data_IF_498533214897
#
_entry.id   IF_498533214897
#
_cell.length_a   1.000
_cell.length_b   1.000
_cell.length_c   1.000
_cell.angle_alpha   90.00
_cell.angle_beta   90.00
_cell.angle_gamma   90.00
#
_symmetry.space_group_name_H-M   'P 1'
#
loop_
_entity.id
_entity.type
_entity.pdbx_description
1 polymer ?
#
# COMPACT_ATOMS: atom_id res chain seq x y z
N UNK A 1 7.73 11.27 15.12
CA UNK A 1 6.59 9.40 14.94
C UNK A 1 7.91 8.88 14.42
N UNK A 2 8.06 7.41 15.16
CA UNK A 2 9.51 6.82 14.53
C UNK A 2 8.69 5.09 14.32
N UNK A 3 8.81 4.99 13.22
CA UNK A 3 8.82 3.73 12.46
C UNK A 3 10.14 2.89 12.09
N UNK A 4 9.83 1.68 11.98
CA UNK A 4 10.81 0.87 10.91
C UNK A 4 9.93 0.23 10.12
N UNK A 5 10.97 0.23 8.77
CA UNK A 5 10.45 -0.75 7.59
C UNK A 5 11.76 -1.87 7.58
N UNK A 6 10.99 -3.49 8.02
CA UNK A 6 11.38 -4.72 8.19
C UNK A 6 11.17 -5.09 6.99
N UNK A 7 12.39 -5.35 6.25
CA UNK A 7 12.00 -6.13 5.07
C UNK A 7 11.59 -7.87 5.63
N UNK A 8 10.37 -8.18 4.69
CA UNK A 8 9.63 -9.38 4.71
C UNK A 8 10.43 -10.14 4.06
N UNK A 9 10.32 -11.43 4.44
CA UNK A 9 10.36 -13.17 3.94
C UNK A 9 9.27 -13.76 3.67
N UNK A 10 9.49 -15.03 2.73
CA UNK A 10 8.11 -15.62 2.73
C UNK A 10 7.66 -16.46 4.57
N UNK A 11 8.58 -16.64 5.42
CA UNK A 11 7.99 -16.77 6.56
C UNK A 11 7.06 -15.76 6.47
N UNK A 12 6.80 -14.53 6.53
CA UNK A 12 5.98 -13.77 6.86
C UNK A 12 4.59 -13.72 5.76
N UNK A 13 4.07 -14.66 5.29
CA UNK A 13 3.25 -14.36 4.20
C UNK A 13 1.98 -14.05 5.04
N UNK A 14 2.14 -14.96 6.12
CA UNK A 14 0.72 -15.80 6.66
C UNK A 14 0.04 -14.32 7.80
N UNK A 15 1.38 -13.51 7.99
CA UNK A 15 1.65 -12.39 9.06
C UNK A 15 0.65 -11.23 7.46
N UNK A 16 1.10 -11.06 6.93
CA UNK A 16 0.80 -10.26 5.86
C UNK A 16 -0.13 -10.30 5.41
N UNK A 17 -0.90 -12.09 5.22
CA UNK A 17 -2.19 -11.69 4.54
C UNK A 17 -3.39 -11.84 5.78
N UNK A 18 -2.72 -11.99 6.99
CA UNK A 18 -4.00 -11.83 8.62
C UNK A 18 -3.92 -10.26 8.34
N UNK A 19 -2.88 -9.76 8.41
CA UNK A 19 -3.02 -8.13 8.18
C UNK A 19 -3.87 -7.22 7.03
N UNK A 20 -3.41 -7.84 5.43
CA UNK A 20 -4.37 -7.32 4.74
C UNK A 20 -6.01 -7.67 4.38
N UNK A 21 -6.43 -8.33 5.34
CA UNK A 21 -7.98 -9.06 5.37
C UNK A 21 -8.27 -8.18 6.30
N UNK A 22 -7.95 -8.08 7.60
CA UNK A 22 -8.56 -6.83 8.66
C UNK A 22 -8.41 -5.21 8.20
N UNK A 23 -6.97 -4.83 7.50
CA UNK A 23 -7.07 -3.44 7.04
C UNK A 23 -7.84 -3.41 5.32
N UNK A 24 -8.22 -4.56 5.02
CA UNK A 24 -9.38 -4.23 3.50
C UNK A 24 -10.37 -4.20 3.55
N UNK A 25 -11.20 -5.08 4.98
CA UNK A 25 -12.16 -5.32 5.36
C UNK A 25 -13.21 -4.37 5.16
N UNK A 26 -12.83 -3.24 5.35
CA UNK A 26 -14.35 -2.11 5.68
C UNK A 26 -13.81 -1.32 3.82
N UNK A 27 -12.99 -1.56 3.11
CA UNK A 27 -13.55 -1.02 1.87
C UNK A 27 -13.69 -2.05 0.92
N UNK A 28 -13.17 -3.28 1.49
CA UNK A 28 -14.26 -4.34 0.64
C UNK A 28 -15.74 -4.13 0.74
N UNK A 29 -16.29 -4.10 1.89
CA UNK A 29 -17.56 -4.25 2.05
C UNK A 29 -18.16 -2.98 1.81
N UNK A 30 -17.69 -1.79 1.51
CA UNK A 30 -18.57 -0.68 0.77
C UNK A 30 -18.19 -0.47 -0.32
N UNK A 31 -17.06 -1.50 -1.53
CA UNK A 31 -17.02 -0.92 -3.23
C UNK A 31 -17.08 -2.20 -3.24
N UNK A 32 -16.95 -3.70 -2.54
CA UNK A 32 -17.20 -4.73 -3.22
C UNK A 32 -16.46 -5.48 -4.24
N UNK A 33 -15.21 -4.67 -4.32
CA UNK A 33 -14.05 -4.78 -5.45
C UNK A 33 -13.70 -6.62 -5.28
N UNK A 34 -13.84 -7.16 -5.94
CA UNK A 34 -13.76 -8.38 -6.11
C UNK A 34 -12.25 -9.03 -6.84
N UNK A 35 -11.91 -7.82 -7.75
CA UNK A 35 -11.00 -7.44 -8.81
C UNK A 35 -9.35 -7.60 -8.55
N UNK A 36 -9.69 -5.94 -7.86
CA UNK A 36 -8.21 -5.72 -7.27
C UNK A 36 -7.88 -5.40 -5.67
N UNK A 37 -8.82 -5.71 -4.85
CA UNK A 37 -8.84 -5.33 -3.16
C UNK A 37 -7.77 -6.23 -2.86
N UNK A 38 -6.34 -5.98 -2.17
CA UNK A 38 -6.12 -7.18 -1.45
C UNK A 38 -6.43 -8.32 -0.58
N UNK A 39 -7.42 -8.01 0.22
CA UNK A 39 -8.26 -8.90 0.86
C UNK A 39 -8.53 -10.38 0.35
N UNK A 40 -8.68 -10.09 -0.97
CA UNK A 40 -8.58 -11.62 -2.14
C UNK A 40 -7.86 -12.31 -2.51
N UNK A 41 -6.40 -11.61 -1.78
CA UNK A 41 -5.16 -12.25 -2.27
C UNK A 41 -4.81 -13.75 -1.56
N UNK A 42 -4.49 -14.90 -2.09
CA UNK A 42 -4.34 -16.02 -1.03
C UNK A 42 -3.19 -15.75 -0.31
N UNK A 43 -2.35 -16.61 0.01
CA UNK A 43 -1.32 -16.74 0.87
C UNK A 43 -0.10 -16.94 -0.15
N UNK A 44 -0.45 -18.00 -0.91
CA UNK A 44 0.34 -18.53 -1.74
C UNK A 44 0.99 -17.37 -2.81
N UNK A 45 -0.17 -16.31 -3.29
CA UNK A 45 -0.01 -15.18 -4.43
C UNK A 45 0.94 -14.20 -3.02
N UNK A 46 0.33 -14.24 -2.18
CA UNK A 46 1.89 -12.77 -1.16
C UNK A 46 2.85 -13.70 -1.57
N UNK A 47 3.15 -15.12 -1.27
CA UNK A 47 4.69 -15.73 -1.42
C UNK A 47 5.22 -15.66 -2.93
N UNK A 48 4.40 -15.71 -3.84
CA UNK A 48 4.84 -15.45 -4.92
C UNK A 48 5.55 -13.82 -5.25
N UNK A 49 4.27 -12.77 -5.05
CA UNK A 49 4.70 -11.65 -4.72
C UNK A 49 6.52 -11.07 -4.22
N UNK A 50 6.35 -11.92 -2.68
CA UNK A 50 7.51 -12.05 -2.36
C UNK A 50 8.67 -12.29 -2.91
N UNK A 51 9.17 -13.41 -3.48
CA UNK A 51 10.10 -14.22 -4.23
C UNK A 51 10.28 -13.09 -5.84
N UNK A 52 9.47 -12.49 -6.32
CA UNK A 52 9.75 -11.41 -6.84
C UNK A 52 10.75 -10.47 -7.06
N UNK A 53 11.82 -10.43 -8.22
CA UNK A 53 13.08 -10.01 -7.69
C UNK A 53 12.94 -8.36 -8.05
N UNK A 54 11.73 -7.63 -8.74
CA UNK A 54 11.47 -6.19 -8.79
C UNK A 54 10.51 -6.08 -7.66
N UNK A 55 10.05 -7.01 -6.85
CA UNK A 55 9.28 -6.29 -5.75
C UNK A 55 9.51 -6.44 -4.14
N UNK A 56 9.68 -5.64 -3.33
CA UNK A 56 9.96 -5.61 -2.11
C UNK A 56 9.11 -5.04 -1.03
N UNK A 57 8.96 -5.91 -0.63
CA UNK A 57 7.64 -5.90 1.00
C UNK A 57 8.55 -5.86 2.12
N UNK A 58 7.75 -4.38 2.83
CA UNK A 58 8.24 -4.33 4.23
C UNK A 58 7.33 -3.95 4.86
N UNK A 59 7.27 -4.79 6.10
CA UNK A 59 6.36 -4.71 7.62
C UNK A 59 6.86 -3.55 7.87
N UNK A 60 5.65 -2.60 8.29
CA UNK A 60 6.04 -1.75 9.03
C UNK A 60 5.90 -1.90 10.82
N UNK A 61 6.95 -1.66 11.48
CA UNK A 61 6.74 -1.70 12.72
C UNK A 61 6.93 -0.76 13.41
N UNK A 62 6.28 -0.11 14.50
CA UNK A 62 5.59 0.67 15.09
C UNK A 62 5.71 0.70 16.74
N UNK A 63 7.01 0.88 17.54
CA UNK A 63 6.88 0.71 19.11
C UNK A 63 7.74 -0.72 18.20
N UNK A 64 6.61 -1.82 19.41
CA UNK A 64 7.44 -3.40 19.17
C UNK A 64 5.93 -3.86 18.52
N UNK A 65 5.54 -3.66 17.68
CA UNK A 65 4.14 -4.33 17.32
C UNK A 65 4.40 -4.22 15.27
N UNK A 66 4.05 -5.24 14.29
CA UNK A 66 4.00 -5.10 13.46
C UNK A 66 2.57 -4.20 12.78
N UNK A 67 2.14 -3.25 12.45
CA UNK A 67 1.08 -2.27 12.13
C UNK A 67 0.93 -2.48 10.68
N UNK A 68 1.21 -2.95 10.07
CA UNK A 68 0.79 -2.86 8.93
C UNK A 68 2.16 -2.96 7.56
N UNK A 69 1.81 -2.33 6.36
CA UNK A 69 2.72 -3.25 5.70
C UNK A 69 3.08 -2.46 3.92
N UNK A 70 3.98 -2.46 3.45
CA UNK A 70 4.26 -1.76 2.00
C UNK A 70 4.97 -2.37 1.16
N UNK A 71 4.50 -2.47 -0.16
CA UNK A 71 5.34 -3.38 -1.31
C UNK A 71 5.46 -2.67 -2.36
N UNK A 72 6.44 -2.19 -2.59
CA UNK A 72 6.91 -1.57 -3.65
C UNK A 72 7.49 -2.64 -5.10
N UNK A 73 6.93 -2.01 -6.12
CA UNK A 73 7.51 -2.78 -7.08
C UNK A 73 8.40 -1.86 -8.51
N UNK A 74 9.61 -2.44 -8.28
CA UNK A 74 10.41 -1.30 -9.10
C UNK A 74 10.43 -1.70 -10.58
N UNK A 75 10.37 -0.67 -11.51
CA UNK A 75 10.39 -0.74 -12.59
C UNK A 75 11.23 0.11 -13.31
N UNK A 76 11.74 -0.10 -15.21
CA UNK A 76 12.98 1.04 -15.18
C UNK A 76 13.39 1.69 -15.13
N UNK A 77 12.03 3.04 -15.12
CA UNK A 77 12.10 4.06 -14.88
C UNK A 77 10.93 5.16 -13.83
N UNK A 78 10.68 3.51 -13.29
CA UNK A 78 9.83 4.49 -12.20
C UNK A 78 9.39 3.52 -11.30
N UNK A 79 9.30 3.54 -10.32
CA UNK A 79 8.35 2.67 -8.82
C UNK A 79 7.20 2.91 -8.20
N UNK A 80 6.79 1.46 -8.01
CA UNK A 80 5.11 1.24 -7.59
C UNK A 80 4.63 1.50 -6.43
N UNK A 81 3.95 1.79 -5.17
CA UNK A 81 3.56 1.58 -4.05
C UNK A 81 2.33 0.60 -4.42
N UNK A 82 2.16 -0.56 -4.16
CA UNK A 82 1.29 -1.85 -4.40
C UNK A 82 0.98 -2.68 -3.14
N UNK A 83 0.05 -3.07 -2.24
CA UNK A 83 -0.28 -1.81 -1.30
C UNK A 83 0.51 -1.26 -0.47
N UNK A 84 0.08 0.09 0.10
CA UNK A 84 0.18 0.27 1.36
C UNK A 84 -0.74 0.33 2.47
N UNK A 85 -0.62 -0.62 3.04
CA UNK A 85 -1.90 -0.49 4.23
C UNK A 85 -1.33 -0.62 5.66
N UNK A 86 -2.04 0.22 6.73
CA UNK A 86 -2.20 0.12 8.43
C UNK A 86 -3.11 -0.42 9.02
N UNK A 87 -3.03 -1.07 9.78
CA UNK A 87 -4.13 -1.98 10.78
C UNK A 87 -5.02 -1.04 11.34
N UNK A 88 -6.45 -0.73 10.94
CA UNK A 88 -7.10 0.34 11.54
C UNK A 88 -7.26 0.69 12.98
N UNK A 89 -6.71 -0.52 13.94
CA UNK A 89 -6.28 0.73 15.33
C UNK A 89 -5.16 1.30 15.25
N UNK A 90 -4.51 1.91 14.14
CA UNK A 90 -3.68 2.09 13.91
C UNK A 90 -2.97 3.16 13.15
N UNK A 91 -4.58 3.65 12.95
CA UNK A 91 -4.91 4.59 11.74
C UNK A 91 -4.39 6.22 12.66
N UNK A 92 -4.97 7.33 11.63
CA UNK A 92 -4.78 8.30 11.95
C UNK A 92 -3.46 8.57 13.49
N UNK A 93 -2.86 8.24 13.04
CA UNK A 93 -1.32 8.41 13.70
C UNK A 93 -0.40 9.02 13.28
N UNK A 94 -0.29 9.38 11.69
CA UNK A 94 0.65 9.64 10.93
C UNK A 94 2.02 8.35 10.24
N UNK A 95 1.24 6.82 10.46
CA UNK A 95 2.16 6.06 10.17
C UNK A 95 2.73 5.78 8.64
N UNK A 96 1.52 5.92 8.16
CA UNK A 96 1.77 5.99 6.43
C UNK A 96 2.12 6.92 5.55
N UNK A 97 2.35 7.90 6.55
CA UNK A 97 3.00 9.48 6.13
C UNK A 97 4.18 8.46 6.66
N UNK A 98 4.83 8.27 7.26
CA UNK A 98 6.21 8.07 7.89
C UNK A 98 6.65 7.35 6.85
N UNK A 99 5.97 6.16 6.76
CA UNK A 99 6.60 4.72 5.64
C UNK A 99 6.85 5.22 4.81
N UNK A 100 5.99 6.11 3.62
CA UNK A 100 6.24 6.77 2.46
C UNK A 100 7.42 7.75 2.64
N UNK A 101 7.65 8.37 3.59
CA UNK A 101 9.21 8.82 3.83
C UNK A 101 9.97 8.10 3.97
N UNK A 102 10.21 7.00 4.69
CA UNK A 102 11.12 6.09 4.80
C UNK A 102 11.27 5.34 3.25
N UNK A 103 10.34 5.22 2.90
CA UNK A 103 10.45 4.64 1.58
C UNK A 103 11.58 5.26 0.30
N UNK A 104 10.96 6.56 0.32
CA UNK A 104 11.88 8.04 -0.18
C UNK A 104 13.22 7.75 -0.14
N UNK A 105 13.41 8.03 1.31
CA UNK A 105 15.28 7.55 2.01
C UNK A 105 15.63 6.44 1.09
N UNK A 106 14.89 5.29 0.97
CA UNK A 106 15.60 4.42 0.80
C UNK A 106 15.65 4.31 -1.32
N UNK A 107 14.68 4.37 -1.91
CA UNK A 107 14.39 3.99 -3.59
C UNK A 107 14.34 5.65 -4.22
N UNK A 108 14.62 6.67 -3.25
CA UNK A 108 14.84 8.31 -3.72
C UNK A 108 13.27 8.67 -3.27
N UNK A 109 13.40 10.45 -4.16
CA UNK A 109 12.15 10.83 -3.75
C UNK A 109 11.33 10.97 -4.91
N UNK A 110 11.80 10.69 -6.11
CA UNK A 110 11.08 11.01 -7.24
C UNK A 110 10.60 9.51 -7.62
N UNK A 111 9.97 10.17 -9.27
CA UNK A 111 9.13 8.41 -10.10
C UNK A 111 8.96 8.04 -9.65
N UNK A 112 7.71 8.24 -8.46
CA UNK A 112 6.61 7.01 -7.72
C UNK A 112 5.41 7.23 -8.75
N UNK A 113 4.66 6.28 -8.44
CA UNK A 113 3.64 6.34 -8.26
C UNK A 113 2.39 5.15 -7.85
N UNK A 114 1.32 5.60 -7.75
CA UNK A 114 0.26 4.42 -6.86
C UNK A 114 -0.87 4.67 -7.45
N UNK A 115 -1.92 3.89 -7.33
CA UNK A 115 -3.44 4.34 -7.55
C UNK A 115 -3.94 3.91 -6.40
N UNK A 116 -5.16 4.71 -5.88
CA UNK A 116 -5.79 4.80 -4.96
C UNK A 116 -7.98 4.80 -5.09
N UNK A 117 -8.29 4.90 -4.40
CA UNK A 117 -9.88 5.02 -4.51
C UNK A 117 -10.34 6.60 -4.70
N UNK A 118 -10.83 6.58 -5.94
CA UNK A 118 -11.26 8.21 -5.82
C UNK A 118 -12.22 9.10 -5.07
N UNK A 119 -13.18 8.34 -4.46
CA UNK A 119 -13.96 8.56 -3.33
C UNK A 119 -13.23 8.78 -2.10
N UNK A 120 -11.97 8.13 -1.63
CA UNK A 120 -11.38 7.79 -0.11
C UNK A 120 -10.48 9.35 -0.19
N UNK A 121 -10.87 10.52 0.52
CA UNK A 121 -10.59 11.41 0.38
C UNK A 121 -9.33 11.44 1.52
N UNK A 122 -9.38 10.81 2.35
CA UNK A 122 -8.48 10.93 3.57
C UNK A 122 -7.13 10.09 2.77
N UNK A 123 -7.13 9.21 1.74
CA UNK A 123 -5.90 8.23 1.22
C UNK A 123 -5.39 9.59 0.14
N UNK A 124 -6.36 10.31 -0.81
CA UNK A 124 -6.23 11.75 -1.40
C UNK A 124 -5.14 12.18 -0.92
N UNK A 125 -6.16 12.50 0.39
CA UNK A 125 -4.96 14.15 0.78
C UNK A 125 -3.50 13.75 1.34
N UNK A 126 -3.67 12.51 1.93
CA UNK A 126 -2.05 12.10 2.28
C UNK A 126 -1.32 12.13 1.17
N UNK A 127 -1.75 11.03 -0.21
CA UNK A 127 -0.75 11.54 -1.17
C UNK A 127 -0.22 12.77 -1.66
N UNK A 128 -1.64 13.49 -1.73
CA UNK A 128 -1.44 15.11 -2.37
C UNK A 128 -0.55 15.88 -0.92
N UNK A 129 -0.40 15.90 0.05
CA UNK A 129 0.50 16.61 1.17
C UNK A 129 1.99 15.62 0.98
N UNK A 130 2.03 14.45 0.34
CA UNK A 130 3.32 14.07 -0.16
C UNK A 130 3.97 14.56 -0.76
N UNK A 131 3.06 15.22 -2.09
CA UNK A 131 3.76 15.71 -3.07
C UNK A 131 3.56 15.47 -4.69
N UNK A 132 2.36 13.96 -4.32
CA UNK A 132 1.52 13.25 -5.26
C UNK A 132 0.56 14.09 -5.94
N UNK A 133 0.56 14.32 -7.28
CA UNK A 133 -0.78 14.77 -8.17
C UNK A 133 -1.00 13.71 -9.05
N UNK A 134 -2.48 13.99 -9.04
CA UNK A 134 -3.21 13.27 -10.28
C UNK A 134 -2.63 12.98 -11.42
N UNK A 135 -2.53 12.55 -12.24
CA UNK A 135 -2.22 12.33 -14.14
C UNK A 135 -2.93 12.34 -14.52
N UNK A 136 -4.09 11.95 -14.34
CA UNK A 136 -5.21 12.39 -15.32
C UNK A 136 -5.99 10.94 -15.72
N UNK A 137 -5.37 10.08 -15.60
CA UNK A 137 -5.54 8.62 -15.88
C UNK A 137 -6.74 7.74 -14.61
N UNK A 138 -7.58 7.05 -15.01
CA UNK A 138 -8.90 6.59 -13.82
C UNK A 138 -9.24 5.22 -14.34
N UNK A 139 -9.43 4.08 -13.70
CA UNK A 139 -9.76 2.89 -14.21
C UNK A 139 -10.94 2.88 -13.19
N UNK A 140 -12.41 2.53 -14.22
CA UNK A 140 -13.55 2.09 -12.98
C UNK A 140 -13.49 0.36 -13.38
N UNK A 141 -14.05 0.20 -11.92
CA UNK A 141 -13.94 -1.13 -11.57
C UNK A 141 -15.09 -1.92 -11.84
N UNK A 142 -15.69 -0.73 -10.88
CA UNK A 142 -17.17 -1.70 -10.79
C UNK A 142 -18.13 -0.54 -10.94
N UNK A 143 -19.59 -0.40 -10.40
CA UNK A 143 -20.49 1.23 -10.42
C UNK A 143 -20.30 2.29 -9.22
N UNK A 144 -19.20 0.85 -8.08
CA UNK A 144 -19.49 1.76 -7.10
C UNK A 144 -17.85 2.28 -6.65
N UNK A 145 -16.71 2.06 -7.19
CA UNK A 145 -15.57 2.24 -7.17
C UNK A 145 -14.50 2.59 -8.68
N UNK A 146 -14.07 3.59 -8.17
CA UNK A 146 -12.89 4.15 -9.86
C UNK A 146 -12.04 4.45 -9.02
N UNK A 147 -10.87 4.26 -9.36
CA UNK A 147 -9.75 4.10 -9.22
C UNK A 147 -8.73 5.49 -9.49
N UNK A 148 -7.94 5.92 -9.26
CA UNK A 148 -7.16 7.68 -9.78
C UNK A 148 -6.08 7.62 -9.88
N UNK A 149 -5.13 7.77 -10.64
CA UNK A 149 -3.83 7.36 -10.48
C UNK A 149 -3.12 8.58 -10.03
N UNK A 150 -2.09 8.70 -9.25
CA UNK A 150 -1.47 9.38 -8.67
C UNK A 150 0.12 9.36 -9.34
N UNK A 151 1.13 10.65 -9.13
CA UNK A 151 2.45 10.33 -9.64
C UNK A 151 3.21 11.42 -9.13
N UNK A 152 4.66 11.04 -8.52
CA UNK A 152 5.32 11.91 -7.78
C UNK A 152 6.81 11.92 -8.70
#
# INVERSE_FOLDING_TARGET
MKIDLVKAAEKDAELIHRMQVESFREIYLKYKDDETNPINESVEKIVQKLKRSDSHFYLIKFENDFVGGVRIVVKNDHKRISPLFVLPRYRNKGIAQAAISKLEEIFGAENWELETISAEKINRHLYEKMGYRLDGKATIINDKLTLVFYRK
#
